data_IF_204098990638
#
_entry.id   IF_204098990638
#
_cell.length_a   1.000
_cell.length_b   1.000
_cell.length_c   1.000
_cell.angle_alpha   90.00
_cell.angle_beta   90.00
_cell.angle_gamma   90.00
#
_symmetry.space_group_name_H-M   'P 1'
#
loop_
_entity.id
_entity.type
_entity.pdbx_description
1 polymer ?
#
# COMPACT_ATOMS: atom_id res chain seq x y z
N UNK A 1 18.52 29.74 4.06
CA UNK A 1 19.21 28.47 5.08
C UNK A 1 20.39 29.02 5.60
N UNK A 2 20.45 29.14 6.63
CA UNK A 2 21.37 29.47 7.61
C UNK A 2 21.59 28.38 8.52
N UNK A 3 23.47 28.17 9.03
CA UNK A 3 23.67 26.96 9.39
C UNK A 3 24.67 27.91 10.59
N UNK A 4 25.13 27.29 12.05
CA UNK A 4 26.44 27.86 12.75
C UNK A 4 26.63 25.88 13.49
N UNK A 5 28.35 26.23 13.17
CA UNK A 5 29.14 25.14 13.46
C UNK A 5 30.24 25.61 14.82
N UNK A 6 30.42 24.92 15.98
CA UNK A 6 31.48 25.09 16.46
C UNK A 6 32.06 23.39 16.99
N UNK A 7 33.19 23.72 17.00
CA UNK A 7 33.97 22.43 17.13
C UNK A 7 34.03 21.84 18.43
N UNK A 8 33.11 20.36 18.80
CA UNK A 8 32.78 19.76 20.21
C UNK A 8 31.67 20.56 20.43
N UNK A 9 31.00 21.54 19.69
CA UNK A 9 29.33 21.43 20.07
C UNK A 9 28.63 21.21 18.80
N UNK A 10 29.14 21.03 17.56
CA UNK A 10 27.74 20.51 16.71
C UNK A 10 27.52 21.36 15.98
N UNK A 11 27.02 20.80 14.94
CA UNK A 11 26.24 21.79 13.56
C UNK A 11 24.41 22.26 13.55
N UNK A 12 24.22 23.28 13.88
CA UNK A 12 22.72 23.98 13.39
C UNK A 12 22.60 24.25 12.69
N UNK A 13 21.45 23.75 11.42
CA UNK A 13 20.92 23.91 10.46
C UNK A 13 19.40 24.71 10.66
N UNK A 14 19.33 26.03 10.22
CA UNK A 14 18.01 26.92 10.14
C UNK A 14 17.09 26.97 9.15
N UNK A 15 16.34 26.33 8.63
CA UNK A 15 15.89 26.31 7.44
C UNK A 15 14.18 27.38 7.58
N UNK A 16 14.00 28.20 6.86
CA UNK A 16 13.16 28.82 6.45
C UNK A 16 12.60 28.82 5.34
N UNK A 17 11.21 28.27 5.46
CA UNK A 17 10.42 28.02 4.67
C UNK A 17 9.18 29.36 4.25
N UNK A 18 8.54 29.72 3.89
CA UNK A 18 7.51 30.78 3.63
C UNK A 18 6.07 29.60 3.01
N UNK A 19 5.65 29.88 3.80
CA UNK A 19 4.19 29.18 3.28
C UNK A 19 3.14 30.20 3.49
N UNK A 20 2.41 30.07 2.17
CA UNK A 20 0.94 30.56 2.33
C UNK A 20 0.31 29.98 2.49
N UNK A 21 -0.66 30.99 4.24
CA UNK A 21 -1.86 30.05 4.81
C UNK A 21 -2.94 29.57 3.74
N UNK A 22 -3.54 29.26 2.86
CA UNK A 22 -4.48 28.54 2.35
C UNK A 22 -5.58 28.73 3.67
N UNK A 23 -6.66 29.91 3.44
CA UNK A 23 -7.76 30.31 3.94
C UNK A 23 -9.28 29.31 3.79
N UNK A 24 -8.77 28.65 2.74
CA UNK A 24 -9.87 27.63 2.36
C UNK A 24 -10.06 26.52 3.56
N UNK A 25 -10.96 26.62 4.47
CA UNK A 25 -10.61 25.01 5.21
C UNK A 25 -10.72 24.14 4.44
N UNK A 26 -9.89 23.33 4.74
CA UNK A 26 -9.35 22.02 4.42
C UNK A 26 -11.11 21.21 4.59
N UNK A 27 -11.69 20.94 3.75
CA UNK A 27 -13.21 20.81 3.82
C UNK A 27 -12.64 18.99 4.64
N UNK A 28 -13.43 19.10 6.48
CA UNK A 28 -12.92 18.13 6.72
C UNK A 28 -12.74 16.83 6.14
N UNK A 29 -12.27 15.75 5.88
CA UNK A 29 -11.85 14.21 5.04
C UNK A 29 -13.07 14.13 5.77
N UNK A 30 -13.71 13.74 5.23
CA UNK A 30 -15.35 13.30 5.21
C UNK A 30 -15.01 11.81 6.00
N UNK A 31 -15.03 11.84 7.52
CA UNK A 31 -15.20 10.64 7.89
C UNK A 31 -15.89 9.26 7.38
N UNK A 32 -15.18 8.94 6.23
CA UNK A 32 -15.52 7.83 5.47
C UNK A 32 -14.82 6.82 6.66
N UNK A 33 -13.89 7.00 7.40
CA UNK A 33 -13.06 6.00 7.74
C UNK A 33 -14.22 5.38 9.33
N UNK A 34 -15.12 6.34 9.77
CA UNK A 34 -16.25 5.59 10.86
C UNK A 34 -17.31 4.45 10.39
N UNK A 35 -17.38 4.13 8.82
CA UNK A 35 -18.00 3.36 7.86
C UNK A 35 -17.65 2.00 6.87
N UNK A 36 -16.07 2.35 7.15
CA UNK A 36 -15.26 1.23 6.59
C UNK A 36 -15.95 -0.55 7.56
N UNK A 37 -16.06 -1.32 6.75
CA UNK A 37 -16.05 -2.97 7.07
C UNK A 37 -15.59 -3.39 6.64
N UNK A 38 -14.33 -4.07 7.31
CA UNK A 38 -13.48 -5.13 6.35
C UNK A 38 -14.14 -6.82 6.40
N UNK A 39 -14.62 -6.76 7.64
CA UNK A 39 -15.36 -8.01 7.98
C UNK A 39 -15.87 -8.89 6.95
N UNK A 40 -14.74 -10.09 6.80
CA UNK A 40 -14.88 -11.24 5.84
C UNK A 40 -14.07 -11.35 4.86
N UNK A 41 -13.23 -9.97 4.91
CA UNK A 41 -12.49 -9.76 3.61
C UNK A 41 -11.05 -10.98 4.40
N UNK A 42 -10.32 -11.48 3.09
CA UNK A 42 -8.94 -11.80 3.31
C UNK A 42 -8.07 -10.86 2.26
N UNK A 43 -7.22 -10.78 3.10
CA UNK A 43 -5.91 -9.57 2.17
C UNK A 43 -4.68 -9.88 2.52
N UNK A 44 -4.05 -10.06 1.03
CA UNK A 44 -2.97 -11.08 0.67
C UNK A 44 -2.34 -9.63 1.19
N UNK A 45 -0.89 -9.91 2.10
CA UNK A 45 -0.48 -8.44 2.19
C UNK A 45 1.31 -8.57 2.63
N UNK A 46 1.70 -8.31 1.54
CA UNK A 46 3.77 -7.94 0.99
C UNK A 46 4.17 -6.98 1.73
N UNK A 47 5.34 -7.27 2.26
CA UNK A 47 5.66 -6.34 2.85
C UNK A 47 7.48 -6.84 3.46
N UNK A 48 8.46 -6.26 3.07
CA UNK A 48 9.62 -7.19 3.64
C UNK A 48 10.24 -6.46 5.35
N UNK A 49 9.68 -5.46 5.68
CA UNK A 49 9.96 -4.95 6.63
C UNK A 49 9.00 -5.05 7.59
N UNK A 50 9.24 -5.96 8.86
CA UNK A 50 8.70 -6.37 9.83
C UNK A 50 7.58 -5.36 10.52
N UNK A 51 7.74 -4.26 10.93
CA UNK A 51 7.24 -3.03 11.49
C UNK A 51 6.20 -2.38 10.78
N UNK A 52 6.67 -2.43 9.28
CA UNK A 52 5.80 -1.89 8.38
C UNK A 52 4.61 -2.85 8.47
N UNK A 53 4.61 -3.97 8.33
CA UNK A 53 3.76 -5.20 8.01
C UNK A 53 2.96 -5.27 9.47
N UNK A 54 3.36 -5.22 10.78
CA UNK A 54 2.34 -5.10 11.72
C UNK A 54 1.16 -4.09 11.97
N UNK A 55 2.02 -2.80 11.72
CA UNK A 55 1.16 -1.71 11.55
C UNK A 55 0.22 -1.96 10.68
N UNK A 56 0.13 -2.12 9.08
CA UNK A 56 -0.84 -2.52 8.07
C UNK A 56 -2.05 -3.70 8.70
N UNK A 57 -1.26 -4.67 9.04
CA UNK A 57 -1.85 -5.74 9.77
C UNK A 57 -2.63 -5.44 10.97
N UNK A 58 -2.23 -4.57 12.18
CA UNK A 58 -3.29 -4.21 13.13
C UNK A 58 -4.33 -3.33 12.45
N UNK A 59 -4.21 -2.43 11.49
CA UNK A 59 -5.45 -1.80 11.18
C UNK A 59 -6.30 -1.89 10.37
N UNK A 60 -5.89 -2.96 9.53
CA UNK A 60 -6.68 -3.96 8.47
C UNK A 60 -7.41 -4.98 9.48
N UNK A 61 -6.62 -5.31 10.77
CA UNK A 61 -8.03 -5.94 11.49
C UNK A 61 -8.75 -5.95 12.47
N UNK A 62 -8.18 -4.54 12.61
CA UNK A 62 -9.34 -3.34 13.51
C UNK A 62 -10.32 -2.79 12.73
N UNK A 63 -10.36 -3.13 11.89
CA UNK A 63 -11.59 -3.21 11.07
C UNK A 63 -12.24 -4.40 10.02
N UNK A 64 -11.87 -5.34 10.96
CA UNK A 64 -12.26 -6.78 10.57
C UNK A 64 -11.85 -7.49 9.79
N UNK A 65 -10.84 -6.72 9.12
CA UNK A 65 -10.19 -7.70 8.05
C UNK A 65 -9.39 -8.70 8.39
N UNK A 66 -9.19 -10.08 7.44
CA UNK A 66 -8.30 -10.73 8.22
C UNK A 66 -6.45 -10.49 6.75
N UNK A 67 -6.00 -10.65 7.38
CA UNK A 67 -4.57 -10.79 6.69
C UNK A 67 -3.85 -11.67 6.79
N UNK A 68 -2.85 -12.29 5.10
CA UNK A 68 -2.11 -12.99 5.63
C UNK A 68 -1.11 -12.78 5.02
N UNK A 69 0.13 -12.53 6.13
CA UNK A 69 1.33 -11.61 5.90
C UNK A 69 1.83 -12.32 4.94
N UNK A 70 2.97 -11.63 4.08
CA UNK A 70 4.39 -12.73 3.23
C UNK A 70 5.30 -11.72 2.93
N UNK A 71 6.42 -11.92 2.72
CA UNK A 71 7.37 -10.72 3.01
C UNK A 71 8.25 -10.46 1.28
N UNK A 72 7.84 -11.24 0.65
CA UNK A 72 8.46 -11.03 -0.69
C UNK A 72 7.30 -11.48 -2.31
N UNK A 73 7.23 -11.24 -3.38
CA UNK A 73 6.41 -11.58 -4.79
C UNK A 73 6.63 -12.92 -4.89
N UNK A 74 7.32 -13.69 -4.49
CA UNK A 74 7.33 -14.94 -4.88
C UNK A 74 6.27 -15.60 -3.67
N UNK A 75 6.29 -14.89 -2.46
CA UNK A 75 5.17 -16.00 -1.36
C UNK A 75 4.23 -15.41 -2.00
N UNK A 76 3.48 -14.49 -2.12
CA UNK A 76 2.45 -13.75 -3.18
C UNK A 76 1.88 -14.97 -3.93
N UNK A 77 2.95 -14.78 -4.92
CA UNK A 77 2.27 -15.80 -6.17
C UNK A 77 2.11 -17.27 -5.61
N UNK A 78 2.86 -17.43 -4.49
CA UNK A 78 2.96 -18.69 -3.51
C UNK A 78 1.49 -19.20 -3.26
N UNK A 79 1.11 -18.30 -2.93
CA UNK A 79 -0.17 -18.16 -1.26
C UNK A 79 -1.27 -17.97 -2.47
N UNK A 80 -1.02 -17.46 -3.31
CA UNK A 80 -2.36 -17.11 -4.37
C UNK A 80 -2.58 -18.22 -5.19
N UNK A 81 -1.41 -18.90 -6.02
CA UNK A 81 -1.82 -19.91 -6.43
C UNK A 81 -2.52 -21.41 -6.53
N UNK A 82 -1.85 -21.08 -4.87
CA UNK A 82 -2.41 -22.11 -3.79
C UNK A 82 -3.76 -21.86 -3.05
N UNK A 83 -4.42 -21.00 -2.96
CA UNK A 83 -5.63 -20.39 -2.42
C UNK A 83 -6.91 -20.82 -3.87
N UNK A 84 -7.89 -21.17 -3.07
CA UNK A 84 -9.42 -21.35 -3.77
C UNK A 84 -9.42 -20.15 -4.08
N UNK A 85 -10.10 -20.33 -5.65
CA UNK A 85 -10.88 -19.01 -6.65
C UNK A 85 -11.79 -18.15 -5.31
N UNK A 86 -10.91 -17.09 -5.41
CA UNK A 86 -12.25 -15.79 -4.45
C UNK A 86 -12.12 -15.79 -2.81
N UNK A 87 -10.76 -16.42 -2.51
CA UNK A 87 -10.86 -16.93 -1.47
C UNK A 87 -9.93 -15.81 -0.90
N UNK A 88 -8.95 -14.79 -1.48
CA UNK A 88 -8.35 -13.88 -1.52
C UNK A 88 -8.82 -13.01 -2.36
N UNK A 89 -9.44 -11.75 -1.45
CA UNK A 89 -9.93 -10.63 -1.96
C UNK A 89 -9.39 -9.27 -2.59
N UNK A 90 -8.26 -9.36 -2.14
CA UNK A 90 -7.52 -8.29 -2.04
C UNK A 90 -6.10 -8.65 -2.11
N UNK A 91 -4.71 -8.35 -3.03
CA UNK A 91 -3.38 -7.97 -2.77
C UNK A 91 -2.82 -6.52 -2.51
N UNK A 92 -2.60 -6.71 -1.24
CA UNK A 92 -2.08 -5.09 -0.98
C UNK A 92 -0.13 -5.61 -1.02
N UNK A 93 0.97 -4.66 -2.23
CA UNK A 93 2.44 -5.29 -2.35
C UNK A 93 3.02 -3.78 -2.03
N UNK A 94 4.53 -4.12 -1.12
CA UNK A 94 4.90 -3.35 -1.14
C UNK A 94 5.93 -3.55 -2.70
N UNK A 95 6.11 -2.17 -3.61
CA UNK A 95 7.00 -2.27 -4.76
C UNK A 95 8.60 -2.82 -4.75
N UNK A 96 8.86 -2.33 -3.76
CA UNK A 96 10.52 -2.73 -3.38
C UNK A 96 10.57 -3.52 -2.64
N UNK A 97 10.38 -5.06 -3.24
CA UNK A 97 10.81 -6.34 -2.06
C UNK A 97 12.27 -6.91 -2.65
N UNK A 98 12.37 -7.84 -1.93
CA UNK A 98 13.49 -8.80 -2.12
C UNK A 98 13.16 -9.82 -3.23
N UNK A 99 14.16 -11.04 -3.67
CA UNK A 99 13.34 -11.62 -3.88
C UNK A 99 13.14 -11.81 -5.60
N UNK A 100 11.42 -11.11 -5.56
CA UNK A 100 10.63 -11.00 -6.12
C UNK A 100 9.43 -9.63 -6.05
N UNK A 101 10.09 -8.30 -6.80
CA UNK A 101 9.19 -7.17 -6.68
C UNK A 101 7.68 -7.11 -6.80
N UNK A 102 6.98 -6.58 -6.57
CA UNK A 102 5.46 -6.41 -7.05
C UNK A 102 5.31 -6.39 -8.49
N UNK A 103 6.01 -5.90 -9.34
CA UNK A 103 5.80 -5.53 -11.06
C UNK A 103 6.06 -7.37 -11.30
N UNK A 104 7.06 -7.82 -11.16
CA UNK A 104 7.57 -9.23 -11.30
C UNK A 104 5.75 -9.91 -10.80
N UNK A 105 5.78 -10.21 -9.75
CA UNK A 105 4.67 -10.84 -8.89
C UNK A 105 3.49 -10.77 -9.82
N UNK A 106 2.93 -9.41 -9.63
CA UNK A 106 1.64 -8.59 -10.87
C UNK A 106 1.62 -9.58 -11.85
N UNK A 107 2.57 -9.78 -12.74
CA UNK A 107 2.86 -10.04 -14.24
C UNK A 107 2.49 -11.81 -14.61
N UNK A 108 3.02 -12.35 -12.88
CA UNK A 108 2.95 -14.16 -13.28
C UNK A 108 1.27 -14.40 -12.19
N UNK A 109 0.97 -13.24 -11.48
CA UNK A 109 -0.64 -13.68 -11.19
C UNK A 109 -1.74 -13.29 -12.14
N UNK A 110 -1.40 -12.59 -13.10
CA UNK A 110 -2.27 -12.15 -14.33
C UNK A 110 -2.12 -12.82 -15.39
N UNK A 111 -0.92 -13.93 -15.45
CA UNK A 111 -0.98 -15.29 -16.24
C UNK A 111 -1.13 -16.25 -15.47
N UNK A 112 -1.47 -16.38 -15.11
CA UNK A 112 -2.90 -17.52 -14.51
C UNK A 112 -3.18 -18.10 -14.93
N UNK A 113 -4.16 -19.41 -15.41
CA UNK A 113 -4.68 -20.50 -15.78
C UNK A 113 -6.14 -20.30 -14.46
N UNK A 114 -6.58 -19.37 -13.95
CA UNK A 114 -7.79 -19.39 -13.06
C UNK A 114 -8.61 -18.22 -13.10
N UNK A 115 -10.05 -17.77 -12.78
CA UNK A 115 -11.02 -17.02 -12.90
C UNK A 115 -10.40 -15.71 -12.72
N UNK A 116 -10.04 -16.15 -11.24
CA UNK A 116 -9.92 -14.69 -10.30
C UNK A 116 -8.45 -14.11 -10.79
N UNK A 117 -7.52 -14.27 -11.54
CA UNK A 117 -6.06 -13.78 -11.83
C UNK A 117 -6.45 -12.62 -12.46
N UNK A 118 -7.38 -12.57 -13.32
CA UNK A 118 -7.02 -11.11 -13.89
C UNK A 118 -8.08 -9.76 -13.31
N UNK A 119 -8.50 -10.40 -12.48
CA UNK A 119 -9.57 -9.46 -11.61
C UNK A 119 -9.67 -9.35 -10.42
N UNK A 120 -8.75 -9.80 -9.38
CA UNK A 120 -8.37 -9.86 -8.33
C UNK A 120 -7.70 -8.38 -8.21
N UNK A 121 -8.13 -7.63 -7.19
CA UNK A 121 -6.97 -5.93 -7.11
C UNK A 121 -5.73 -6.24 -6.39
N UNK A 122 -4.89 -5.65 -7.21
CA UNK A 122 -3.40 -5.15 -7.20
C UNK A 122 -3.42 -4.42 -6.41
N UNK A 123 -3.06 -3.77 -4.99
CA UNK A 123 -2.80 -2.83 -5.10
C UNK A 123 -1.16 -2.46 -4.72
N UNK A 124 -0.46 -1.85 -5.29
CA UNK A 124 0.63 -1.15 -5.26
C UNK A 124 1.24 -0.32 -3.91
N UNK A 125 1.88 -0.39 -3.24
CA UNK A 125 2.20 0.44 -1.86
C UNK A 125 4.21 0.88 -2.36
N UNK A 126 4.61 2.65 -2.68
CA UNK A 126 5.61 2.58 -2.77
C UNK A 126 6.29 3.88 -2.37
N UNK A 127 7.75 3.95 -1.92
CA UNK A 127 7.80 5.06 -1.62
C UNK A 127 8.07 6.13 -2.67
N UNK A 128 7.77 6.04 -4.10
CA UNK A 128 7.90 6.85 -5.24
C UNK A 128 6.39 7.26 -5.77
N UNK A 129 5.70 8.32 -5.83
CA UNK A 129 4.93 8.78 -6.09
C UNK A 129 4.85 9.35 -7.81
N UNK A 130 5.88 8.95 -8.08
CA UNK A 130 6.33 9.60 -9.88
C UNK A 130 5.64 8.86 -11.00
N UNK A 131 5.25 9.52 -11.64
CA UNK A 131 4.70 9.11 -12.81
C UNK A 131 5.24 8.13 -13.13
N UNK A 132 6.30 7.87 -13.80
CA UNK A 132 7.10 6.42 -13.86
C UNK A 132 6.99 5.52 -13.35
N UNK A 133 6.91 5.32 -12.30
CA UNK A 133 6.11 4.23 -10.95
C UNK A 133 4.78 4.21 -11.24
N UNK A 134 3.74 4.96 -11.18
CA UNK A 134 2.28 4.80 -11.41
C UNK A 134 2.49 3.96 -12.80
N UNK A 135 2.96 4.56 -14.02
CA UNK A 135 3.29 3.97 -14.79
C UNK A 135 3.84 2.59 -14.88
N UNK A 136 4.33 2.22 -14.49
CA UNK A 136 4.84 0.84 -14.62
C UNK A 136 3.63 -0.12 -13.81
N UNK A 137 3.81 0.15 -12.44
CA UNK A 137 2.37 -0.31 -12.05
C UNK A 137 1.26 -0.82 -12.80
N UNK A 138 0.54 0.12 -13.25
CA UNK A 138 -0.56 0.08 -14.37
C UNK A 138 -0.13 -1.01 -15.44
N UNK A 139 1.36 -0.86 -15.83
CA UNK A 139 1.73 -2.00 -17.16
C UNK A 139 2.04 -3.16 -16.76
N UNK A 140 2.19 -3.33 -15.18
CA UNK A 140 2.34 -4.99 -14.81
C UNK A 140 1.10 -5.05 -14.56
N UNK A 141 0.06 -4.74 -14.60
CA UNK A 141 -1.27 -4.92 -14.64
C UNK A 141 -1.68 -4.89 -13.08
N UNK A 142 -1.11 -4.08 -12.14
CA UNK A 142 -1.29 -3.68 -10.75
C UNK A 142 -3.09 -2.41 -11.07
N UNK A 143 -3.65 -2.28 -10.33
CA UNK A 143 -5.13 -1.67 -10.10
C UNK A 143 -5.22 -0.42 -9.65
N UNK A 144 -4.07 -0.16 -8.13
CA UNK A 144 -4.00 1.30 -7.71
C UNK A 144 -2.74 1.31 -7.27
N UNK A 145 -2.00 2.78 -7.17
CA UNK A 145 -0.49 3.11 -6.74
C UNK A 145 -0.65 3.57 -5.46
N UNK A 146 -0.08 3.43 -3.93
CA UNK A 146 -0.74 4.30 -3.12
C UNK A 146 0.98 4.61 -2.86
N UNK A 147 1.51 6.23 -2.74
CA UNK A 147 2.42 6.85 -2.14
C UNK A 147 2.41 6.24 -0.71
N UNK A 148 3.89 5.91 -0.21
CA UNK A 148 3.85 6.16 1.20
C UNK A 148 4.42 7.49 1.43
N UNK A 149 4.31 7.99 2.68
CA UNK A 149 3.89 7.48 4.03
C UNK A 149 2.49 6.99 3.64
N UNK A 150 1.52 5.78 3.73
CA UNK A 150 0.43 5.30 3.92
C UNK A 150 -0.53 5.92 5.21
N UNK A 151 -0.79 6.74 5.42
CA UNK A 151 -1.83 7.02 6.57
C UNK A 151 -3.38 6.15 6.67
N UNK A 152 -3.40 5.80 7.84
CA UNK A 152 -4.44 4.61 8.24
C UNK A 152 -6.29 4.72 7.00
N UNK A 153 -6.40 6.19 6.86
CA UNK A 153 -7.33 6.40 6.25
C UNK A 153 -6.92 6.20 4.79
N UNK A 154 -6.17 6.38 4.50
CA UNK A 154 -5.33 6.52 2.50
C UNK A 154 -5.34 4.45 2.65
N UNK A 155 -5.14 3.73 3.21
CA UNK A 155 -4.86 2.34 3.25
C UNK A 155 -6.13 2.23 3.03
N UNK A 156 -7.61 2.16 4.43
CA UNK A 156 -8.49 1.18 4.67
C UNK A 156 -9.64 2.18 3.43
N UNK A 157 -9.54 3.95 2.77
CA UNK A 157 -10.12 4.05 1.51
C UNK A 157 -9.62 3.51 0.58
N UNK A 158 -8.10 3.05 0.26
CA UNK A 158 -7.99 2.00 -0.51
C UNK A 158 -8.82 1.14 -0.93
N UNK A 159 -8.48 0.17 0.44
CA UNK A 159 -8.83 -1.27 0.41
C UNK A 159 -10.33 -0.98 -0.16
N UNK A 160 -11.46 -0.22 0.66
CA UNK A 160 -12.81 0.09 0.76
C UNK A 160 -13.56 0.46 -0.86
N UNK A 161 -12.58 1.33 -1.94
CA UNK A 161 -13.05 0.89 -3.25
C UNK A 161 -13.15 -0.30 -4.05
N UNK A 162 -12.46 -1.14 -3.44
CA UNK A 162 -12.70 -2.67 -4.12
C UNK A 162 -13.40 -3.56 -3.59
N UNK A 163 -14.22 -3.21 -2.39
CA UNK A 163 -15.05 -3.71 -1.33
C UNK A 163 -16.37 -3.91 -1.97
N UNK A 164 -16.82 -2.41 -2.53
CA UNK A 164 -18.00 -2.01 -2.88
C UNK A 164 -18.29 -2.17 -4.39
N UNK A 165 -17.53 -3.60 -4.89
CA UNK A 165 -17.54 -4.07 -6.45
C UNK A 165 -17.83 -5.50 -6.65
N UNK A 166 -18.39 -5.94 -5.52
CA UNK A 166 -19.08 -7.30 -5.48
C UNK A 166 -20.01 -7.53 -5.53
#
# INVERSE_FOLDING_TARGET
>A
MNFSSGEGTGTAFHVTLPFAIDPTPTAAADNTADSIDLTGMQILLAEDNELNMEIKQFFIEQYGGTVLPVQDGQEVVKHFAASAPGEIDLILMDVMMPVMNAYKATRVIRQMSRPDAKTIPILAMSANAFQDDIQKSQAAGMDEHLPKPLSTENLLGAIARYITQK
#
